data_IF_481341880602
#
_entry.id   IF_481341880602
#
_cell.length_a   1.000
_cell.length_b   1.000
_cell.length_c   1.000
_cell.angle_alpha   90.00
_cell.angle_beta   90.00
_cell.angle_gamma   90.00
#
_symmetry.space_group_name_H-M   'P 1'
#
loop_
_entity.id
_entity.type
_entity.pdbx_description
1 polymer ?
#
# COMPACT_ATOMS: atom_id res chain seq x y z
N UNK A 1 -6.42 1.02 -28.68
CA UNK A 1 -7.75 0.43 -28.53
C UNK A 1 -7.59 -0.46 -29.39
N UNK A 2 -7.19 -0.64 -30.78
CA UNK A 2 -7.95 -1.61 -31.51
C UNK A 2 -7.39 -3.19 -31.34
N UNK A 3 -6.77 -3.38 -30.13
CA UNK A 3 -6.61 -5.06 -29.07
C UNK A 3 -7.53 -5.00 -28.93
N UNK A 4 -7.70 -3.62 -27.66
CA UNK A 4 -8.77 -3.97 -26.91
C UNK A 4 -9.74 -3.98 -27.32
N UNK A 5 -10.34 -3.56 -28.60
CA UNK A 5 -11.99 -3.29 -29.05
C UNK A 5 -12.00 -4.52 -29.75
N UNK A 6 -11.42 -5.45 -30.23
CA UNK A 6 -11.28 -7.10 -30.82
C UNK A 6 -11.38 -8.01 -29.30
N UNK A 7 -10.66 -7.37 -28.16
CA UNK A 7 -10.70 -8.57 -27.14
C UNK A 7 -11.87 -8.28 -26.57
N UNK A 8 -12.66 -7.31 -26.53
CA UNK A 8 -14.00 -6.71 -25.70
C UNK A 8 -14.99 -6.82 -26.53
N UNK A 9 -14.95 -7.49 -27.94
CA UNK A 9 -16.00 -7.55 -29.12
C UNK A 9 -16.42 -6.59 -29.55
N UNK A 10 -16.08 -5.01 -29.29
CA UNK A 10 -16.56 -4.02 -29.61
C UNK A 10 -16.17 -3.39 -30.88
N UNK A 11 -16.69 -2.47 -31.34
CA UNK A 11 -16.22 -1.16 -32.24
C UNK A 11 -14.83 -0.49 -31.67
N UNK A 12 -14.31 -0.13 -32.62
CA UNK A 12 -13.05 0.69 -32.17
C UNK A 12 -13.70 2.33 -31.39
N UNK A 13 -14.73 2.53 -32.41
CA UNK A 13 -15.48 4.31 -31.95
C UNK A 13 -16.31 3.73 -30.59
N UNK A 14 -16.82 2.56 -29.80
CA UNK A 14 -17.14 2.59 -29.04
C UNK A 14 -16.30 2.84 -27.69
N UNK A 15 -15.04 1.91 -27.83
CA UNK A 15 -13.85 2.48 -26.75
C UNK A 15 -13.21 3.96 -27.07
N UNK A 16 -13.47 4.13 -28.38
CA UNK A 16 -13.20 5.81 -28.03
C UNK A 16 -14.00 6.67 -27.13
N UNK A 17 -15.57 6.31 -27.70
CA UNK A 17 -16.32 7.04 -27.29
C UNK A 17 -16.43 7.02 -25.40
N UNK A 18 -15.92 5.77 -25.12
CA UNK A 18 -16.21 5.47 -23.58
C UNK A 18 -15.20 6.08 -23.23
N UNK A 19 -13.49 6.24 -23.72
CA UNK A 19 -12.46 6.40 -22.58
C UNK A 19 -11.89 7.55 -23.26
N UNK A 20 -12.41 8.48 -24.70
CA UNK A 20 -11.78 9.71 -25.13
C UNK A 20 -10.17 9.53 -25.70
N UNK A 21 -9.03 9.05 -25.16
CA UNK A 21 -7.94 8.32 -26.09
C UNK A 21 -7.43 7.40 -25.08
N UNK A 22 -6.24 7.04 -25.67
CA UNK A 22 -5.51 5.63 -25.07
C UNK A 22 -5.10 5.96 -23.90
N UNK A 23 -4.44 7.23 -23.63
CA UNK A 23 -3.73 7.43 -22.62
C UNK A 23 -4.75 7.25 -21.30
N UNK A 24 -6.41 7.80 -21.02
CA UNK A 24 -7.30 7.70 -20.75
C UNK A 24 -7.75 6.41 -20.20
N UNK A 25 -7.80 5.37 -21.25
CA UNK A 25 -7.84 3.99 -21.21
C UNK A 25 -7.22 3.26 -19.92
N UNK A 26 -5.76 4.11 -20.65
CA UNK A 26 -4.47 3.03 -19.53
C UNK A 26 -4.43 3.36 -18.05
N UNK A 27 -5.11 5.33 -17.72
CA UNK A 27 -5.03 5.33 -16.50
C UNK A 27 -6.83 4.77 -15.75
N UNK A 28 -7.64 4.37 -16.12
CA UNK A 28 -8.41 3.65 -16.11
C UNK A 28 -8.52 2.41 -15.71
N UNK A 29 -7.27 1.84 -16.37
CA UNK A 29 -7.19 0.35 -16.24
C UNK A 29 -5.81 0.56 -14.91
N UNK A 30 -4.67 1.04 -14.61
CA UNK A 30 -4.11 1.45 -13.80
C UNK A 30 -4.69 1.42 -12.50
N UNK A 31 -5.95 2.69 -12.62
CA UNK A 31 -6.43 2.96 -11.48
C UNK A 31 -7.53 1.89 -11.18
N UNK A 32 -7.96 0.64 -11.54
CA UNK A 32 -8.89 -0.08 -10.85
C UNK A 32 -7.88 -1.30 -10.92
N UNK A 33 -6.81 -1.40 -11.37
CA UNK A 33 -5.49 -2.70 -11.14
C UNK A 33 -5.22 -2.22 -9.79
N UNK A 34 -4.95 -1.05 -9.35
CA UNK A 34 -4.14 -0.37 -8.01
C UNK A 34 -5.48 -0.34 -6.83
N UNK A 35 -6.63 -0.11 -7.34
CA UNK A 35 -7.82 -0.48 -6.29
C UNK A 35 -7.98 -1.92 -5.76
N UNK A 36 -8.04 -3.01 -6.66
CA UNK A 36 -8.15 -4.38 -6.53
C UNK A 36 -6.90 -4.74 -5.42
N UNK A 37 -5.89 -4.63 -6.10
CA UNK A 37 -4.46 -4.24 -5.49
C UNK A 37 -4.33 -3.91 -3.38
N UNK A 38 -5.12 -2.88 -3.71
CA UNK A 38 -5.29 -2.31 -2.17
C UNK A 38 -6.61 -3.14 -1.03
N UNK A 39 -7.10 -4.01 -1.73
CA UNK A 39 -8.10 -5.10 -0.62
C UNK A 39 -7.67 -4.99 0.71
N UNK A 40 -8.87 -4.24 1.72
CA UNK A 40 -8.61 -4.13 3.54
C UNK A 40 -7.92 -5.76 3.96
N UNK A 41 -6.87 -5.76 4.35
CA UNK A 41 -6.20 -6.59 5.68
C UNK A 41 -7.31 -7.12 6.59
N UNK A 42 -8.04 -8.05 6.84
CA UNK A 42 -8.78 -8.04 7.62
C UNK A 42 -8.52 -8.69 9.04
N UNK A 43 -7.45 -8.04 9.44
CA UNK A 43 -6.59 -8.09 11.06
C UNK A 43 -7.49 -7.06 11.73
N UNK A 44 -7.87 -7.76 12.90
CA UNK A 44 -8.23 -6.85 14.00
C UNK A 44 -7.67 -6.67 15.49
N UNK A 45 -7.60 -5.47 16.06
CA UNK A 45 -6.84 -5.54 17.15
C UNK A 45 -7.96 -6.10 18.52
N UNK A 46 -7.05 -6.53 19.16
CA UNK A 46 -7.14 -7.61 20.44
C UNK A 46 -6.30 -6.66 21.61
N UNK A 47 -7.26 -6.59 22.57
CA UNK A 47 -6.83 -6.08 24.03
C UNK A 47 -6.31 -6.90 24.61
N UNK A 48 -6.59 -8.31 24.32
CA UNK A 48 -5.85 -8.87 25.53
C UNK A 48 -4.65 -9.96 25.12
N UNK A 49 -4.26 -9.12 23.66
CA UNK A 49 -2.88 -9.53 23.14
C UNK A 49 -2.12 -9.08 23.53
N UNK A 50 -0.60 -9.35 23.44
CA UNK A 50 0.75 -8.52 23.50
C UNK A 50 0.93 -7.62 22.02
N UNK A 51 0.76 -6.22 22.32
CA UNK A 51 0.89 -5.14 21.01
C UNK A 51 1.77 -5.59 20.08
N UNK A 52 3.11 -6.12 20.77
CA UNK A 52 4.19 -6.37 19.71
C UNK A 52 3.70 -7.48 18.89
N UNK A 53 3.11 -8.33 19.14
CA UNK A 53 2.21 -9.87 18.17
C UNK A 53 1.75 -9.35 17.29
N UNK A 54 0.46 -8.41 17.90
CA UNK A 54 -0.51 -8.43 17.21
C UNK A 54 0.11 -6.84 15.70
N UNK A 55 0.85 -6.08 16.15
CA UNK A 55 1.75 -4.94 15.46
C UNK A 55 2.51 -6.11 14.34
N UNK A 56 3.62 -6.91 14.84
CA UNK A 56 3.98 -7.47 13.93
C UNK A 56 3.34 -7.94 12.49
N UNK A 57 2.07 -8.72 13.28
CA UNK A 57 1.42 -9.62 12.40
C UNK A 57 0.51 -8.49 10.85
N UNK A 58 -0.24 -7.37 11.48
CA UNK A 58 -0.45 -6.62 11.09
C UNK A 58 0.86 -5.96 10.11
N UNK A 59 1.71 -5.62 10.34
CA UNK A 59 2.66 -4.85 9.34
C UNK A 59 2.90 -5.95 8.45
N UNK A 60 3.39 -6.98 8.69
CA UNK A 60 3.78 -8.26 7.83
C UNK A 60 2.78 -8.64 6.29
N UNK A 61 1.57 -8.30 7.15
CA UNK A 61 0.52 -8.57 6.12
C UNK A 61 0.53 -7.09 4.87
N UNK A 62 0.97 -5.95 5.65
CA UNK A 62 1.41 -5.07 4.94
C UNK A 62 2.62 -4.63 3.74
N UNK A 63 3.63 -5.91 4.54
CA UNK A 63 4.49 -6.08 3.68
C UNK A 63 4.50 -7.10 2.71
N UNK A 64 3.40 -7.77 2.80
CA UNK A 64 3.36 -9.14 1.91
C UNK A 64 2.56 -8.23 0.68
N UNK A 65 1.43 -7.23 1.22
CA UNK A 65 0.62 -6.44 0.12
C UNK A 65 1.45 -5.82 -1.09
N UNK A 66 2.14 -5.06 -0.18
CA UNK A 66 3.03 -4.21 -0.86
C UNK A 66 4.30 -5.05 -1.55
N UNK A 67 5.01 -6.04 -1.39
CA UNK A 67 5.76 -6.58 -1.59
C UNK A 67 5.45 -7.54 -2.91
N UNK A 68 4.31 -7.91 -3.23
CA UNK A 68 3.47 -8.77 -3.96
C UNK A 68 3.90 -8.36 -5.34
N UNK A 69 4.18 -9.40 -6.27
CA UNK A 69 4.91 -9.12 -7.44
C UNK A 69 3.95 -8.59 -8.48
N UNK A 70 3.05 -8.75 -8.23
CA UNK A 70 2.13 -7.93 -9.64
C UNK A 70 1.50 -6.64 -8.96
N UNK A 71 1.58 -6.01 -7.27
CA UNK A 71 1.92 -5.02 -6.74
C UNK A 71 2.88 -4.15 -7.31
N UNK A 72 4.06 -4.56 -7.37
CA UNK A 72 5.46 -3.92 -7.54
C UNK A 72 5.40 -3.35 -9.29
N UNK A 73 5.07 -4.70 -9.58
CA UNK A 73 5.08 -4.45 -11.77
C UNK A 73 4.21 -3.67 -11.73
N UNK A 74 2.95 -3.63 -11.24
CA UNK A 74 1.44 -2.59 -11.44
C UNK A 74 2.16 -1.14 -11.08
N UNK A 75 2.94 -0.85 -9.69
CA UNK A 75 3.65 0.51 -8.52
C UNK A 75 4.25 1.02 -10.41
N UNK A 76 5.43 -0.19 -10.67
CA UNK A 76 6.49 0.29 -11.78
C UNK A 76 6.34 0.91 -13.02
N UNK A 77 4.82 0.72 -13.71
CA UNK A 77 4.44 0.80 -14.78
C UNK A 77 3.76 1.98 -14.19
N UNK A 78 3.04 2.33 -13.36
CA UNK A 78 2.35 3.90 -12.74
C UNK A 78 3.50 4.85 -12.71
N UNK A 79 4.60 4.36 -11.75
CA UNK A 79 5.76 5.67 -11.38
C UNK A 79 6.27 5.92 -13.09
N UNK A 80 6.64 5.11 -13.72
CA UNK A 80 7.16 4.49 -15.18
C UNK A 80 6.43 6.00 -15.74
N UNK A 81 5.10 5.47 -15.68
CA UNK A 81 4.18 6.95 -16.89
C UNK A 81 4.07 8.23 -16.19
N UNK A 82 4.30 7.80 -14.82
CA UNK A 82 3.66 9.74 -14.21
C UNK A 82 5.47 10.48 -13.78
N UNK A 83 6.30 9.66 -14.04
CA UNK A 83 7.64 10.22 -13.10
C UNK A 83 7.48 11.98 -13.77
N UNK A 84 7.21 12.20 -14.87
CA UNK A 84 7.23 13.37 -15.43
C UNK A 84 6.60 14.32 -15.39
N UNK A 85 4.99 13.51 -14.79
CA UNK A 85 3.75 13.77 -14.63
C UNK A 85 3.10 14.16 -12.97
N UNK A 86 4.10 15.13 -12.41
CA UNK A 86 3.99 15.06 -11.02
C UNK A 86 2.31 15.75 -10.39
N UNK A 87 1.74 16.36 -11.12
CA UNK A 87 0.54 17.16 -11.16
C UNK A 87 -1.00 15.89 -11.06
N UNK A 88 -0.32 15.03 -12.18
CA UNK A 88 -1.14 13.80 -12.61
C UNK A 88 -1.04 12.46 -11.55
N UNK A 89 0.10 12.39 -11.33
CA UNK A 89 0.67 11.44 -10.16
C UNK A 89 -0.34 12.06 -8.55
N UNK A 90 -0.25 13.30 -8.15
CA UNK A 90 -0.57 13.75 -7.27
C UNK A 90 -2.46 13.70 -7.31
N UNK A 91 -3.29 13.58 -8.12
CA UNK A 91 -4.45 13.65 -8.44
C UNK A 91 -4.69 11.79 -8.08
N UNK A 92 -4.25 11.32 -9.17
CA UNK A 92 -3.99 9.60 -9.06
C UNK A 92 -4.10 8.99 -7.62
N UNK A 93 -2.34 9.48 -6.81
CA UNK A 93 -2.60 9.13 -5.89
C UNK A 93 -3.25 9.55 -4.40
N UNK A 94 -4.07 10.85 -4.57
CA UNK A 94 -5.22 11.44 -3.87
C UNK A 94 -6.48 10.57 -4.21
N UNK A 95 -7.02 9.80 -4.74
CA UNK A 95 -7.69 9.08 -5.01
C UNK A 95 -7.71 7.28 -4.14
N UNK A 96 -6.50 7.48 -3.73
CA UNK A 96 -6.12 5.81 -2.89
C UNK A 96 -5.71 6.18 -1.43
N UNK A 97 -5.35 7.49 -1.25
CA UNK A 97 -4.74 8.02 0.13
C UNK A 97 -5.91 8.09 0.83
N UNK A 98 -6.86 7.86 0.36
CA UNK A 98 -8.59 7.98 1.36
C UNK A 98 -8.67 6.65 2.08
N UNK A 99 -8.08 5.69 1.04
CA UNK A 99 -8.01 3.95 1.43
C UNK A 99 -7.15 3.69 3.00
N UNK A 100 -7.87 3.33 4.19
CA UNK A 100 -7.47 2.97 5.61
C UNK A 100 -6.26 2.22 5.59
N UNK A 101 -5.61 1.79 5.83
CA UNK A 101 -4.48 0.69 5.87
C UNK A 101 -4.94 0.33 7.25
N UNK A 102 -4.27 -1.10 7.36
CA UNK A 102 -4.38 -1.88 8.37
C UNK A 102 -3.69 -1.13 9.40
N UNK A 103 -2.59 -1.20 9.51
CA UNK A 103 -1.81 -0.27 10.30
C UNK A 103 -2.36 0.89 11.00
N UNK A 104 -2.96 1.59 10.20
CA UNK A 104 -3.80 2.96 10.56
C UNK A 104 -5.07 2.43 11.32
N UNK A 105 -5.61 1.11 11.04
CA UNK A 105 -7.05 1.01 11.77
C UNK A 105 -6.77 0.41 12.93
N UNK A 106 -5.21 -0.08 13.16
CA UNK A 106 -4.79 -0.76 14.37
C UNK A 106 -4.35 0.57 15.63
N UNK A 107 -3.82 1.04 14.96
CA UNK A 107 -2.74 2.40 15.71
C UNK A 107 -4.24 2.88 16.03
N UNK A 108 -5.49 3.33 15.43
CA UNK A 108 -6.49 3.81 15.89
C UNK A 108 -7.15 3.22 17.24
N UNK A 109 -7.44 1.98 17.07
CA UNK A 109 -7.86 0.88 18.00
C UNK A 109 -7.13 1.13 19.18
N UNK A 110 -5.22 0.45 19.30
CA UNK A 110 -4.60 0.86 20.26
C UNK A 110 -4.46 1.79 21.04
N UNK A 111 -4.47 3.28 20.51
CA UNK A 111 -4.58 4.54 20.90
C UNK A 111 -6.22 4.66 21.80
N UNK A 112 -7.12 4.31 21.28
CA UNK A 112 -8.25 4.30 22.12
C UNK A 112 -8.50 3.40 22.94
N UNK A 113 -7.67 2.33 23.12
CA UNK A 113 -7.40 1.16 24.13
C UNK A 113 -6.28 1.95 25.25
N UNK A 114 -5.83 3.31 25.24
CA UNK A 114 -4.86 3.59 25.68
C UNK A 114 -3.40 3.07 26.23
N UNK A 115 -3.32 2.06 25.08
CA UNK A 115 -1.94 0.89 25.37
C UNK A 115 -0.90 1.89 24.46
N UNK A 116 -1.48 3.03 23.65
CA UNK A 116 -0.24 3.79 22.99
C UNK A 116 -0.41 5.29 23.62
N UNK A 117 0.61 6.12 24.02
CA UNK A 117 0.85 7.35 24.15
C UNK A 117 0.16 8.16 23.16
N UNK A 118 -0.32 9.27 23.67
CA UNK A 118 -1.47 10.46 23.19
C UNK A 118 -0.29 10.79 21.39
N UNK A 119 -1.03 10.59 20.04
CA UNK A 119 -0.04 10.57 19.17
C UNK A 119 -1.15 10.68 17.88
N UNK A 120 -0.73 11.92 16.90
CA UNK A 120 -1.41 11.44 15.77
C UNK A 120 -0.99 10.33 14.85
N UNK A 121 -2.08 10.27 14.44
CA UNK A 121 -2.30 8.91 13.81
C UNK A 121 -1.73 8.70 12.48
N UNK A 122 -2.20 9.88 12.09
CA UNK A 122 -1.90 9.84 10.38
C UNK A 122 -0.30 9.82 10.48
N UNK A 123 0.70 10.70 11.29
CA UNK A 123 2.31 10.77 11.65
C UNK A 123 2.76 9.31 12.00
N UNK A 124 2.05 8.83 12.97
CA UNK A 124 2.48 7.36 13.20
C UNK A 124 2.16 6.30 12.44
N UNK A 125 1.18 6.24 11.19
CA UNK A 125 0.70 5.19 10.98
C UNK A 125 1.90 5.67 9.17
N UNK A 126 2.17 6.87 8.76
CA UNK A 126 3.08 7.10 8.14
C UNK A 126 4.79 7.16 8.37
N UNK A 127 4.89 7.17 9.53
CA UNK A 127 6.37 6.46 9.95
C UNK A 127 5.94 4.73 9.73
N UNK A 128 5.10 4.02 10.21
CA UNK A 128 5.33 2.64 10.17
C UNK A 128 5.46 2.47 8.18
N UNK A 129 5.07 2.92 7.57
CA UNK A 129 4.80 2.73 6.05
C UNK A 129 6.35 2.87 5.06
N UNK A 130 7.24 4.23 5.89
CA UNK A 130 8.47 4.66 5.39
C UNK A 130 8.82 3.63 6.02
N UNK A 131 8.99 2.93 7.08
CA UNK A 131 10.24 2.07 7.66
C UNK A 131 10.26 0.54 6.57
N UNK A 132 9.10 0.11 6.29
CA UNK A 132 8.72 -1.02 5.37
C UNK A 132 8.91 -0.60 3.83
N UNK A 133 8.54 0.93 3.78
CA UNK A 133 8.85 1.30 2.02
C UNK A 133 10.09 0.94 2.09
N UNK A 134 11.32 1.98 2.44
CA UNK A 134 12.66 1.75 2.70
C UNK A 134 12.94 0.26 2.02
N UNK A 135 12.66 -1.04 2.80
CA UNK A 135 13.52 -1.70 2.35
C UNK A 135 12.44 -2.94 1.28
N UNK A 136 11.09 -2.85 1.43
CA UNK A 136 10.26 -3.90 0.60
C UNK A 136 9.91 -3.55 -0.10
N UNK A 137 9.77 -2.03 -1.20
CA UNK A 137 8.98 -1.20 -1.70
C UNK A 137 10.44 -0.59 -2.88
N UNK A 138 11.09 0.50 -2.44
CA UNK A 138 11.50 1.10 -3.25
C UNK A 138 12.73 0.34 -3.94
N UNK A 139 13.70 -0.89 -3.31
CA UNK A 139 14.72 -1.16 -3.75
C UNK A 139 13.99 -2.17 -4.89
N UNK A 140 13.26 -2.92 -4.55
CA UNK A 140 12.26 -3.43 -5.33
C UNK A 140 11.94 -2.97 -6.74
N UNK A 141 11.18 -1.67 -6.82
CA UNK A 141 10.14 -0.90 -7.51
C UNK A 141 11.54 -0.65 -8.73
N UNK A 142 13.09 -0.50 -8.11
CA UNK A 142 14.06 -0.07 -8.65
C UNK A 142 14.99 -1.07 -9.24
N UNK A 143 14.38 -2.48 -9.30
CA UNK A 143 15.10 -3.42 -9.29
C UNK A 143 16.66 -3.57 -9.26
N UNK A 144 16.69 -2.72 -7.90
CA UNK A 144 18.22 -2.89 -7.19
C UNK A 144 18.23 -4.34 -6.45
N UNK A 145 17.29 -4.90 -5.64
CA UNK A 145 17.38 -6.14 -4.88
C UNK A 145 15.93 -6.81 -5.25
N UNK A 146 16.05 -8.15 -4.93
CA UNK A 146 15.12 -9.39 -5.31
C UNK A 146 14.03 -8.58 -4.05
N UNK A 147 12.37 -9.04 -4.24
CA UNK A 147 11.48 -9.36 -3.79
C UNK A 147 12.06 -9.75 -2.04
N UNK A 148 11.38 -9.73 -0.97
CA UNK A 148 11.51 -10.26 0.00
C UNK A 148 11.39 -11.74 0.22
N UNK A 149 11.91 -13.04 0.51
CA UNK A 149 11.05 -13.82 1.20
C UNK A 149 10.13 -13.84 2.48
N UNK A 150 9.92 -14.99 2.67
CA UNK A 150 8.68 -15.15 3.87
C UNK A 150 9.47 -14.58 5.01
N UNK A 151 11.12 -14.95 5.25
CA UNK A 151 11.65 -15.19 6.84
C UNK A 151 12.20 -13.46 6.65
N UNK A 152 12.24 -12.98 5.49
CA UNK A 152 12.91 -11.49 5.53
C UNK A 152 11.79 -10.76 6.03
N UNK A 153 10.57 -10.52 5.43
CA UNK A 153 9.20 -10.20 5.49
C UNK A 153 8.82 -10.07 7.09
N UNK A 154 9.15 -11.33 7.67
CA UNK A 154 8.68 -11.54 9.04
C UNK A 154 10.12 -10.29 9.88
N UNK A 155 11.18 -10.42 9.65
CA UNK A 155 12.07 -10.08 10.59
C UNK A 155 12.20 -8.58 10.36
N UNK A 156 11.64 -7.81 8.95
CA UNK A 156 10.91 -6.23 8.97
C UNK A 156 9.96 -6.18 9.54
N UNK A 157 9.38 -6.82 9.73
CA UNK A 157 7.73 -6.45 10.28
C UNK A 157 8.22 -6.74 12.28
N UNK A 158 8.86 -7.70 12.54
CA UNK A 158 9.23 -7.42 13.81
C UNK A 158 9.76 -6.49 14.29
N UNK A 159 11.32 -6.23 13.59
CA UNK A 159 12.26 -5.06 13.70
C UNK A 159 11.50 -3.63 13.63
N UNK A 160 10.55 -3.77 12.56
CA UNK A 160 9.72 -2.26 12.59
C UNK A 160 8.72 -2.00 13.91
N UNK A 161 8.18 -2.86 14.15
CA UNK A 161 7.26 -3.27 15.55
C UNK A 161 8.08 -2.70 16.29
N UNK A 162 9.05 -3.41 16.59
CA UNK A 162 9.86 -3.00 17.68
C UNK A 162 10.35 -1.51 18.06
N UNK A 163 10.97 -1.04 17.04
CA UNK A 163 11.22 0.35 16.85
C UNK A 163 9.93 1.37 16.96
N UNK A 164 8.64 1.03 16.62
CA UNK A 164 7.05 1.98 16.86
C UNK A 164 7.18 1.91 18.02
N UNK A 165 7.11 0.64 18.96
CA UNK A 165 6.29 0.01 19.76
C UNK A 165 7.62 1.04 21.10
N UNK A 166 8.48 1.29 20.96
CA UNK A 166 9.98 1.62 21.67
C UNK A 166 9.71 3.32 21.78
N UNK A 167 8.62 3.56 20.94
CA UNK A 167 8.44 4.92 21.21
C UNK A 167 7.30 5.51 21.60
N UNK A 168 5.80 4.60 20.78
CA UNK A 168 4.92 5.18 20.84
C UNK A 168 4.19 4.29 21.96
N UNK A 169 4.69 2.98 22.55
CA UNK A 169 4.00 1.88 23.88
C UNK A 169 3.80 3.01 24.87
N UNK A 170 2.25 2.78 25.62
CA UNK A 170 2.92 3.48 26.95
C UNK A 170 3.88 3.19 28.04
N UNK A 171 4.39 3.79 28.77
CA UNK A 171 5.29 2.91 29.55
C UNK A 171 4.04 2.34 31.07
N UNK A 172 4.36 1.01 31.46
CA UNK A 172 3.46 0.35 32.71
C UNK A 172 4.33 0.72 33.40
#
# INVERSE_FOLDING_TARGET
>A
MDMLARMAQVSKRTVYNHFGSTEALIMHLISEMWRQATLPIGLSYDTHRPLSEQLCAVIEAEIAMIGATESIELNRVVFGHFFYQPDLLQREVQKFSAHETAAKRWIRAAHADKRLKDLDIEVASAQIHSLIKGSCFWPQLMQITPLLDAEQRHDLAERTAAIFLSHYAESQ
#
